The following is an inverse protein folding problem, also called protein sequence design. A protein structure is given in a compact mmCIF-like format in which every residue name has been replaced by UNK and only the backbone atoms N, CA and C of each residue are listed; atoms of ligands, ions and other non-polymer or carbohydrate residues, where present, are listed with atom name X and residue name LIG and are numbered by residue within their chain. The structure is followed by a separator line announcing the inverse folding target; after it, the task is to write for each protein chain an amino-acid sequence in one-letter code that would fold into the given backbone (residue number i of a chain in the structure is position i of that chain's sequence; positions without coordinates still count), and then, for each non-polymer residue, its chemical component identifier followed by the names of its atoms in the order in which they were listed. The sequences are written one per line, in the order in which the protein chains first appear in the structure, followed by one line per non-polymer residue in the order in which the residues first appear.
data_IF_756150764769
#
_entry.id   IF_756150764769
#
_cell.length_a   1.000
_cell.length_b   1.000
_cell.length_c   1.000
_cell.angle_alpha   90.00
_cell.angle_beta   90.00
_cell.angle_gamma   90.00
#
_symmetry.space_group_name_H-M   'P 1'
#
loop_
_entity.id
_entity.type
_entity.pdbx_description
1 polymer ?
#
# COMPACT_ATOMS: atom_id res chain seq x y z
N UNK A 1 28.46 15.31 27.38
CA UNK A 1 28.11 14.02 26.92
C UNK A 1 26.98 13.55 26.71
N UNK A 2 26.54 13.29 25.61
CA UNK A 2 25.19 12.79 24.96
C UNK A 2 24.73 11.53 24.96
N UNK A 3 24.39 11.15 26.31
CA UNK A 3 23.46 9.87 26.81
C UNK A 3 22.41 9.51 25.85
N UNK A 4 22.45 9.42 24.59
CA UNK A 4 21.40 8.59 23.67
C UNK A 4 20.43 7.71 24.33
N UNK A 5 19.55 8.37 25.00
CA UNK A 5 18.41 7.34 25.51
C UNK A 5 18.22 6.14 24.66
N UNK A 6 18.45 4.59 25.21
CA UNK A 6 18.14 3.37 24.69
C UNK A 6 16.55 3.31 24.73
N UNK A 7 15.20 4.03 25.14
CA UNK A 7 14.35 4.15 25.05
C UNK A 7 13.39 4.61 23.50
N UNK A 8 14.42 5.45 22.28
CA UNK A 8 13.86 5.69 21.70
C UNK A 8 13.39 4.56 20.69
N UNK A 9 14.19 3.41 20.21
CA UNK A 9 14.15 2.30 19.51
C UNK A 9 12.36 1.63 19.38
N UNK A 10 12.37 1.33 21.10
CA UNK A 10 11.00 0.41 20.71
C UNK A 10 9.96 0.75 20.70
N UNK A 11 9.55 2.66 20.90
CA UNK A 11 8.73 3.17 20.02
C UNK A 11 8.54 3.55 18.92
N UNK A 12 9.69 3.59 18.18
CA UNK A 12 9.44 3.75 16.52
C UNK A 12 9.13 2.17 15.85
N UNK A 13 9.65 1.03 16.60
CA UNK A 13 9.73 -0.10 16.12
C UNK A 13 7.84 -0.27 16.02
N UNK A 14 7.21 0.07 17.01
CA UNK A 14 5.99 -0.13 17.68
C UNK A 14 4.80 0.55 16.70
N UNK A 15 5.18 2.04 16.24
CA UNK A 15 4.97 3.31 15.28
C UNK A 15 4.80 2.26 13.79
N UNK A 16 6.36 1.66 13.58
CA UNK A 16 6.25 1.33 12.28
C UNK A 16 5.46 -0.14 12.05
N UNK A 17 5.55 -1.16 13.19
CA UNK A 17 4.44 -1.88 13.46
C UNK A 17 2.88 -1.92 12.95
N UNK A 18 2.77 -0.43 13.77
CA UNK A 18 1.50 -0.09 13.66
C UNK A 18 1.13 0.12 13.00
N UNK A 19 1.80 0.86 11.46
CA UNK A 19 1.78 1.41 10.02
C UNK A 19 1.81 0.38 9.24
N UNK A 20 2.48 -0.56 9.20
CA UNK A 20 2.62 -2.01 8.38
C UNK A 20 1.17 -2.72 8.70
N UNK A 21 0.82 -2.74 10.04
CA UNK A 21 -0.42 -3.30 9.89
C UNK A 21 -1.92 -2.59 9.44
N UNK A 22 -1.69 -1.10 9.58
CA UNK A 22 -2.88 -0.54 8.99
C UNK A 22 -2.63 -0.50 7.07
N UNK A 23 -1.12 -0.67 6.68
CA UNK A 23 -1.43 -0.76 5.23
C UNK A 23 -1.95 -1.79 5.20
N UNK A 24 -1.54 -3.17 5.69
CA UNK A 24 -1.88 -4.55 5.13
C UNK A 24 -3.36 -4.85 5.11
N UNK A 25 -4.03 -4.08 6.01
CA UNK A 25 -5.93 -4.50 6.13
C UNK A 25 -6.42 -3.26 5.00
N UNK A 26 -6.02 -2.32 5.20
CA UNK A 26 -5.85 -1.54 3.70
C UNK A 26 -5.70 -1.84 2.60
N UNK A 27 -4.22 -2.76 2.35
CA UNK A 27 -4.40 -3.49 0.55
C UNK A 27 -5.18 -4.38 0.70
N UNK A 28 -5.09 -5.45 1.72
CA UNK A 28 -7.00 -6.18 1.70
C UNK A 28 -7.87 -5.51 1.28
N UNK A 29 -8.68 -4.81 2.26
CA UNK A 29 -9.78 -4.10 1.80
C UNK A 29 -10.27 -3.14 0.53
N UNK A 30 -8.86 -2.89 -0.20
CA UNK A 30 -9.00 -2.54 -1.24
C UNK A 30 -9.24 -3.57 -2.35
N UNK A 31 -8.91 -4.94 -1.95
CA UNK A 31 -9.19 -6.06 -3.05
C UNK A 31 -10.57 -6.02 -3.00
N UNK A 32 -11.40 -5.81 -2.12
CA UNK A 32 -12.76 -5.96 -2.16
C UNK A 32 -13.70 -4.82 -2.62
N UNK A 33 -12.77 -3.79 -3.18
CA UNK A 33 -13.46 -2.48 -3.67
C UNK A 33 -12.93 -2.64 -5.26
N UNK A 34 -11.84 -3.24 -5.48
CA UNK A 34 -11.57 -4.11 -6.96
C UNK A 34 -11.74 -4.83 -7.38
N UNK A 35 -12.59 -5.90 -6.57
CA UNK A 35 -12.98 -7.38 -7.15
C UNK A 35 -13.54 -8.00 -6.22
N UNK A 36 -15.10 -6.93 -6.02
CA UNK A 36 -16.23 -7.00 -4.96
C UNK A 36 -16.62 -8.31 -5.73
N UNK A 37 -16.75 -9.18 -6.41
CA UNK A 37 -17.36 -10.45 -6.55
C UNK A 37 -16.38 -11.65 -6.87
N UNK A 38 -15.03 -11.14 -7.14
CA UNK A 38 -14.46 -12.25 -7.34
C UNK A 38 -13.36 -12.65 -5.90
N UNK A 39 -13.00 -13.98 -6.03
CA UNK A 39 -12.31 -14.93 -5.20
C UNK A 39 -11.04 -14.17 -5.64
N UNK A 40 -10.10 -13.90 -4.96
CA UNK A 40 -8.61 -13.62 -4.58
C UNK A 40 -8.36 -14.84 -3.94
N UNK A 41 -6.65 -15.10 -4.95
CA UNK A 41 -5.59 -15.79 -4.47
C UNK A 41 -4.81 -15.25 -3.26
N UNK A 42 -5.19 -15.98 -1.90
CA UNK A 42 -3.84 -15.55 -0.73
C UNK A 42 -3.06 -16.45 -0.63
N UNK A 43 -2.55 -17.77 -1.27
CA UNK A 43 -1.41 -17.92 -1.49
C UNK A 43 -2.27 -19.20 -0.14
N UNK A 44 -1.28 -19.81 0.42
CA UNK A 44 -1.11 -20.76 1.48
C UNK A 44 -2.35 -20.32 2.31
N UNK A 45 -3.29 -19.12 2.27
CA UNK A 45 -4.08 -18.36 3.35
C UNK A 45 -5.53 -19.38 2.88
N UNK A 46 -5.63 -19.79 1.39
CA UNK A 46 -6.63 -19.80 0.82
C UNK A 46 -6.77 -21.55 1.20
N UNK A 47 -6.11 -21.97 1.76
CA UNK A 47 -5.80 -23.22 2.46
C UNK A 47 -7.05 -23.30 3.56
N UNK A 48 -7.40 -22.39 4.31
CA UNK A 48 -8.03 -22.25 5.37
C UNK A 48 -9.31 -21.60 5.15
N UNK A 49 -9.80 -21.28 4.13
CA UNK A 49 -11.25 -21.19 3.50
C UNK A 49 -11.72 -22.23 1.95
N UNK A 50 -11.02 -23.21 2.13
CA UNK A 50 -11.26 -24.09 1.46
C UNK A 50 -11.00 -23.92 -0.16
N UNK A 51 -10.22 -23.67 -0.56
CA UNK A 51 -10.05 -22.60 -1.74
C UNK A 51 -8.24 -23.23 -2.08
N UNK A 52 -8.29 -23.49 -3.60
CA UNK A 52 -7.18 -23.90 -3.85
C UNK A 52 -5.87 -23.02 -4.08
N UNK A 53 -4.94 -23.71 -4.01
CA UNK A 53 -3.55 -23.59 -4.00
C UNK A 53 -2.65 -23.73 -4.92
N UNK A 54 -2.14 -23.00 -5.81
CA UNK A 54 -1.29 -22.77 -6.88
C UNK A 54 -0.22 -22.65 -6.20
N UNK A 55 0.28 -21.92 -5.97
CA UNK A 55 1.56 -20.89 -4.87
C UNK A 55 1.54 -20.74 -3.50
N UNK A 56 2.22 -20.79 -3.01
CA UNK A 56 2.19 -20.55 -1.34
C UNK A 56 2.57 -19.61 -0.88
N UNK A 57 3.29 -18.59 -1.65
CA UNK A 57 3.52 -17.13 -1.55
C UNK A 57 3.52 -16.30 -2.74
N UNK A 58 4.58 -16.46 -3.99
CA UNK A 58 5.19 -16.11 -4.64
C UNK A 58 3.99 -15.41 -6.08
N UNK A 59 3.50 -14.35 -6.40
CA UNK A 59 2.66 -13.90 -7.47
C UNK A 59 1.34 -14.30 -6.88
N UNK A 60 1.15 -14.33 -5.21
CA UNK A 60 -0.47 -13.85 -4.99
C UNK A 60 -0.44 -12.73 -4.36
N UNK A 61 -1.90 -12.30 -3.79
CA UNK A 61 -2.07 -10.91 -3.42
C UNK A 61 -1.64 -11.06 -1.63
N UNK A 62 -1.54 -12.36 -0.70
CA UNK A 62 -0.70 -11.98 0.26
C UNK A 62 0.77 -11.45 0.00
N UNK A 63 1.39 -12.06 -0.85
CA UNK A 63 3.35 -11.48 -1.02
C UNK A 63 3.06 -10.09 -1.01
N UNK A 64 1.95 -9.42 -2.10
CA UNK A 64 1.45 -8.21 -2.42
C UNK A 64 1.34 -7.37 -1.35
N UNK A 65 0.60 -7.38 -0.84
CA UNK A 65 0.23 -6.82 0.63
C UNK A 65 1.08 -7.08 1.75
N UNK A 66 1.87 -7.67 2.39
CA UNK A 66 2.86 -7.73 2.81
C UNK A 66 4.22 -7.10 2.61
N UNK A 67 4.50 -7.06 1.31
CA UNK A 67 5.42 -6.62 0.25
C UNK A 67 5.55 -5.16 0.08
N UNK A 68 4.55 -4.55 -0.35
CA UNK A 68 3.83 -3.32 -0.33
C UNK A 68 3.85 -2.55 1.05
N UNK A 69 3.16 -3.06 1.74
CA UNK A 69 2.64 -2.61 3.26
C UNK A 69 4.14 -2.42 3.63
N UNK A 70 5.26 -3.56 3.94
CA UNK A 70 6.53 -3.55 4.73
C UNK A 70 7.20 -2.41 4.20
N UNK A 71 7.36 -2.16 2.79
CA UNK A 71 8.11 -1.11 1.94
C UNK A 71 7.53 0.29 2.74
N UNK A 72 5.99 0.39 2.26
CA UNK A 72 5.88 1.50 2.62
C UNK A 72 5.73 1.87 4.00
N UNK A 73 5.70 1.12 4.82
CA UNK A 73 5.73 1.46 6.45
C UNK A 73 7.01 1.71 6.62
N UNK A 74 8.27 1.25 6.23
CA UNK A 74 9.77 1.89 6.48
C UNK A 74 9.65 3.54 4.95
N UNK A 75 9.25 3.72 4.04
CA UNK A 75 9.39 4.51 3.37
C UNK A 75 8.40 5.75 3.72
N UNK A 76 7.52 5.55 4.22
CA UNK A 76 6.91 6.41 5.17
C UNK A 76 7.26 7.16 6.19
N UNK A 77 7.64 6.41 7.51
CA UNK A 77 8.82 6.72 8.70
C UNK A 77 9.54 7.37 8.08
N UNK A 78 10.76 7.40 7.09
CA UNK A 78 12.02 7.73 6.64
C UNK A 78 11.26 8.95 5.81
N UNK A 79 10.32 8.68 5.33
CA UNK A 79 10.22 10.66 4.37
C UNK A 79 9.64 11.49 5.82
N UNK A 80 8.34 10.36 6.76
CA UNK A 80 8.11 12.03 7.86
C UNK A 80 9.83 12.20 8.73
N UNK A 81 10.48 11.58 9.18
CA UNK A 81 11.67 12.41 10.09
C UNK A 81 12.70 13.19 8.87
N UNK A 82 12.74 12.89 7.38
CA UNK A 82 13.30 13.77 6.44
C UNK A 82 12.92 15.17 6.45
N UNK A 83 11.38 14.58 6.27
CA UNK A 83 10.04 16.34 5.79
C UNK A 83 10.25 17.26 7.77
N UNK A 84 10.47 16.22 8.57
CA UNK A 84 10.48 16.82 9.70
C UNK A 84 11.47 17.80 10.58
N UNK A 85 12.63 17.31 10.17
CA UNK A 85 14.55 17.90 10.19
C UNK A 85 14.35 18.94 8.83
N UNK A 86 13.83 19.29 8.03
CA UNK A 86 13.78 19.76 6.81
C UNK A 86 13.30 20.94 6.91
N UNK A 87 12.03 21.05 7.44
CA UNK A 87 10.54 21.72 7.84
C UNK A 87 10.78 22.25 9.21
N UNK A 88 11.06 21.84 10.21
CA UNK A 88 11.36 22.14 11.46
C UNK A 88 9.80 21.90 11.86
N UNK A 89 8.99 21.76 11.78
CA UNK A 89 7.37 21.76 11.79
C UNK A 89 6.68 20.16 11.45
N UNK A 90 5.54 20.23 12.14
CA UNK A 90 5.06 18.91 12.07
C UNK A 90 4.09 19.20 10.82
N UNK A 91 4.55 17.60 10.31
CA UNK A 91 4.12 17.13 8.34
C UNK A 91 2.45 17.26 9.33
N UNK A 92 1.96 17.97 8.49
CA UNK A 92 0.12 17.82 8.43
C UNK A 92 -0.50 18.36 7.40
N UNK A 93 -1.72 17.92 6.62
CA UNK A 93 -2.03 18.46 5.60
C UNK A 93 -2.58 20.07 5.73
N UNK A 94 -2.96 20.71 7.15
CA UNK A 94 -3.35 21.92 7.79
C UNK A 94 -2.54 22.12 7.80
N UNK A 95 -1.12 22.42 7.88
CA UNK A 95 -0.32 23.12 8.50
C UNK A 95 0.99 23.33 7.54
N UNK A 96 1.04 22.32 6.69
CA UNK A 96 1.75 22.21 5.99
C UNK A 96 1.45 21.37 4.53
N UNK A 97 0.73 22.08 3.85
CA UNK A 97 0.01 21.20 2.53
C UNK A 97 0.70 20.67 1.42
N UNK A 98 1.35 21.55 0.85
CA UNK A 98 2.56 21.46 0.18
C UNK A 98 3.48 20.35 0.47
N UNK A 99 4.18 19.89 1.61
CA UNK A 99 5.13 19.24 2.00
C UNK A 99 4.30 17.77 2.11
N UNK A 100 2.86 18.09 2.75
CA UNK A 100 2.38 16.32 3.27
C UNK A 100 1.67 15.98 1.45
N UNK A 101 2.03 16.81 1.01
CA UNK A 101 1.29 15.57 -0.62
C UNK A 101 2.88 16.01 -1.25
N UNK A 102 3.86 16.05 -0.79
CA UNK A 102 5.34 15.90 -1.45
C UNK A 102 5.48 14.46 -0.88
N UNK A 103 5.53 14.75 0.62
CA UNK A 103 5.99 13.77 1.77
C UNK A 103 5.00 12.10 1.17
N UNK A 104 3.72 12.59 1.01
CA UNK A 104 2.29 11.36 0.46
C UNK A 104 3.19 10.84 -1.14
N UNK A 105 3.16 11.50 -1.96
CA UNK A 105 4.08 10.88 -3.16
C UNK A 105 5.39 10.53 -2.61
N UNK A 106 6.07 10.98 -2.51
CA UNK A 106 7.13 10.20 -2.27
C UNK A 106 7.97 8.98 -1.31
N UNK A 107 6.71 9.13 -0.52
CA UNK A 107 6.92 7.88 0.34
C UNK A 107 6.05 6.87 -0.71
N UNK A 108 4.80 6.96 -0.98
CA UNK A 108 4.54 5.90 -1.84
C UNK A 108 5.02 5.59 -3.23
N UNK A 109 5.63 6.72 -3.97
CA UNK A 109 6.01 6.25 -5.06
C UNK A 109 7.32 4.90 -5.02
N UNK A 110 8.23 5.59 -3.69
CA UNK A 110 9.84 5.15 -3.34
C UNK A 110 9.23 3.57 -2.79
N UNK A 111 8.14 3.28 -1.62
CA UNK A 111 7.64 2.37 -1.13
C UNK A 111 7.44 1.27 -2.15
N UNK A 112 6.47 1.73 -3.17
CA UNK A 112 6.10 0.38 -4.10
C UNK A 112 7.37 0.58 -5.17
N UNK A 113 7.86 1.44 -5.51
CA UNK A 113 9.63 1.12 -6.32
C UNK A 113 10.23 0.02 -5.54
N UNK A 114 10.13 0.60 -4.40
CA UNK A 114 11.35 -1.14 -3.34
C UNK A 114 10.84 -2.32 -3.76
N UNK A 115 9.64 -2.49 -3.62
CA UNK A 115 8.44 -3.77 -3.36
C UNK A 115 8.88 -3.88 -4.87
N UNK A 116 8.58 -3.06 -6.01
CA UNK A 116 8.92 -3.86 -7.21
C UNK A 116 10.06 -3.99 -7.35
N UNK A 117 11.17 -3.86 -7.17
CA UNK A 117 12.36 -4.17 -7.03
C UNK A 117 12.73 -5.57 -6.58
N UNK A 118 11.95 -5.48 -5.42
CA UNK A 118 12.48 -6.99 -4.57
C UNK A 118 11.84 -7.82 -5.30
N UNK A 119 10.24 -7.51 -5.86
CA UNK A 119 9.32 -8.50 -6.87
C UNK A 119 10.43 -9.36 -7.58
N UNK A 120 10.48 -7.90 -8.57
CA UNK A 120 11.11 -8.45 -9.96
C UNK A 120 12.77 -8.95 -9.66
N UNK A 121 13.18 -8.98 -8.14
CA UNK A 121 14.45 -9.28 -7.92
C UNK A 121 14.57 -10.63 -7.84
N UNK A 122 13.45 -11.07 -6.69
CA UNK A 122 13.54 -12.23 -5.92
C UNK A 122 12.28 -13.49 -6.70
N UNK A 123 10.72 -12.95 -7.28
CA UNK A 123 10.07 -13.58 -7.74
C UNK A 123 10.55 -14.70 -8.46
N UNK A 124 10.55 -15.66 -8.73
CA UNK A 124 10.70 -16.54 -9.69
C UNK A 124 9.94 -16.67 -11.06
N UNK A 125 8.77 -15.60 -10.79
CA UNK A 125 7.97 -15.90 -11.85
C UNK A 125 8.68 -14.59 -13.07
N UNK A 126 9.19 -13.96 -12.75
CA UNK A 126 9.27 -12.65 -13.39
C UNK A 126 11.40 -13.48 -13.78
N UNK A 127 12.11 -14.73 -14.30
CA UNK A 127 13.30 -15.22 -14.45
C UNK A 127 13.21 -14.62 -16.17
N UNK A 128 14.39 -14.01 -16.39
CA UNK A 128 13.92 -14.29 -17.93
C UNK A 128 13.32 -12.37 -18.28
N UNK A 129 12.92 -11.56 -17.42
CA UNK A 129 12.39 -10.58 -17.42
C UNK A 129 11.88 -9.56 -16.52
N UNK A 130 13.23 -9.55 -15.67
CA UNK A 130 13.55 -9.21 -14.01
C UNK A 130 12.83 -7.68 -14.93
N UNK A 131 14.28 -7.49 -15.41
CA UNK A 131 14.68 -5.61 -15.84
C UNK A 131 13.07 -5.17 -16.84
N UNK A 132 12.18 -5.86 -17.08
CA UNK A 132 11.04 -5.63 -17.73
C UNK A 132 10.12 -4.85 -16.89
N UNK A 133 10.61 -6.00 -16.03
CA UNK A 133 8.91 -6.23 -14.65
C UNK A 133 9.24 -4.66 -14.12
N UNK A 134 10.64 -4.36 -13.47
CA UNK A 134 10.89 -3.52 -12.84
C UNK A 134 10.66 -2.28 -13.36
N UNK A 135 11.43 -1.81 -14.57
CA UNK A 135 10.66 -0.63 -15.48
C UNK A 135 9.11 -0.49 -15.27
N UNK A 136 8.28 -1.53 -16.03
CA UNK A 136 6.74 -1.63 -15.93
C UNK A 136 6.30 -1.47 -14.68
N UNK A 137 6.34 -2.19 -13.32
CA UNK A 137 6.40 -1.53 -12.50
C UNK A 137 6.34 -0.52 -11.77
N UNK A 138 7.42 0.12 -12.14
CA UNK A 138 8.45 1.52 -11.68
C UNK A 138 7.52 2.55 -12.24
N UNK A 139 7.27 2.28 -13.75
CA UNK A 139 6.19 3.43 -14.05
C UNK A 139 5.00 3.38 -13.80
N UNK A 140 4.19 1.74 -13.65
CA UNK A 140 3.02 2.00 -13.30
C UNK A 140 2.60 2.48 -11.61
N UNK A 141 3.66 2.29 -10.65
CA UNK A 141 4.07 3.05 -9.39
C UNK A 141 3.89 4.35 -9.54
N UNK A 142 4.75 5.02 -10.25
CA UNK A 142 4.62 6.52 -10.66
C UNK A 142 3.17 7.39 -11.52
N UNK A 143 2.36 6.70 -12.33
CA UNK A 143 1.03 7.10 -12.61
C UNK A 143 -0.05 6.83 -11.46
N UNK A 144 -0.01 5.66 -10.62
CA UNK A 144 -0.84 5.68 -9.53
C UNK A 144 -0.40 6.11 -8.46
N UNK A 145 0.80 6.61 -7.98
CA UNK A 145 1.38 7.66 -7.10
C UNK A 145 0.63 8.96 -7.24
N UNK A 146 0.55 9.42 -8.74
CA UNK A 146 0.03 11.02 -9.06
C UNK A 146 -1.18 10.79 -9.21
N UNK A 147 -1.82 9.73 -9.05
CA UNK A 147 -3.40 9.47 -8.45
C UNK A 147 -4.31 9.70 -7.37
N UNK A 148 -2.46 9.07 -6.24
CA UNK A 148 -3.34 9.64 -4.96
C UNK A 148 -3.42 10.52 -4.07
N UNK A 149 -3.36 11.75 -4.80
CA UNK A 149 -3.30 13.00 -4.26
C UNK A 149 -4.47 13.59 -3.77
N UNK A 150 -5.97 12.82 -4.16
CA UNK A 150 -6.46 13.04 -2.89
C UNK A 150 -7.06 12.64 -1.82
N UNK A 151 -6.10 11.63 -1.07
CA UNK A 151 -5.87 10.82 0.42
C UNK A 151 -6.08 12.51 1.40
N UNK A 152 -4.68 13.11 1.26
CA UNK A 152 -5.12 14.37 1.61
C UNK A 152 -6.86 14.79 2.51
N UNK A 153 -7.62 14.75 1.50
CA UNK A 153 -8.63 15.29 1.53
C UNK A 153 -9.95 14.67 2.22
N UNK A 154 -9.37 13.39 2.14
CA UNK A 154 -10.86 12.15 2.60
C UNK A 154 -11.11 12.46 4.50
N UNK A 155 -9.87 13.18 5.22
CA UNK A 155 -10.19 13.03 6.51
C UNK A 155 -11.09 14.12 6.47
N UNK A 156 -10.86 15.74 5.90
CA UNK A 156 -11.90 16.76 6.17
C UNK A 156 -12.95 16.41 5.30
N UNK A 157 -13.37 16.29 4.48
CA UNK A 157 -14.66 15.30 4.09
C UNK A 157 -15.00 14.45 4.92
N UNK A 158 -14.55 13.49 5.65
CA UNK A 158 -15.42 12.80 6.41
C UNK A 158 -15.76 13.70 7.92
N UNK A 159 -14.92 14.80 8.48
CA UNK A 159 -15.04 15.59 9.61
C UNK A 159 -16.20 17.00 8.83
N UNK A 160 -16.74 16.78 8.16
CA UNK A 160 -17.70 17.64 7.44
C UNK A 160 -18.94 16.92 7.11
N UNK A 161 -18.64 15.68 7.31
CA UNK A 161 -20.08 14.67 6.92
C UNK A 161 -20.28 14.34 8.16
N UNK A 162 -19.84 13.78 9.06
CA UNK A 162 -19.69 12.86 10.28
C UNK A 162 -19.55 13.47 11.46
N UNK A 163 -18.97 14.36 11.55
CA UNK A 163 -18.05 15.58 12.63
C UNK A 163 -17.26 15.37 12.82
N UNK A 164 -16.05 16.05 13.62
CA UNK A 164 -14.83 15.54 14.06
C UNK A 164 -14.38 14.30 14.90
N UNK A 165 -15.26 14.15 15.65
CA UNK A 165 -14.57 13.00 16.39
C UNK A 165 -14.74 11.63 15.41
N UNK A 166 -15.80 11.82 14.76
CA UNK A 166 -15.77 10.46 13.70
C UNK A 166 -14.34 10.30 12.65
N UNK A 167 -14.43 11.36 12.51
CA UNK A 167 -12.68 11.87 11.52
C UNK A 167 -11.16 11.70 12.33
N UNK A 168 -11.28 11.80 13.51
CA UNK A 168 -10.31 11.56 14.19
C UNK A 168 -10.45 10.10 14.97
N UNK A 169 -11.11 9.46 14.30
CA UNK A 169 -11.00 7.63 14.84
C UNK A 169 -10.15 7.23 13.58
N UNK A 170 -9.13 6.29 14.63
CA UNK A 170 -7.87 5.51 13.73
C UNK A 170 -8.96 5.05 12.19
N UNK A 171 -9.97 4.11 11.93
CA UNK A 171 -10.87 3.69 11.21
C UNK A 171 -10.90 5.30 9.81
N UNK A 172 -11.04 6.08 10.17
CA UNK A 172 -11.65 7.50 9.22
C UNK A 172 -9.70 8.40 8.79
N UNK A 173 -9.15 8.33 10.09
CA UNK A 173 -7.91 9.22 9.89
C UNK A 173 -6.60 8.81 9.34
N UNK A 174 -6.91 7.31 9.23
CA UNK A 174 -5.72 6.17 8.72
C UNK A 174 -5.83 5.31 7.48
N UNK A 175 -7.12 4.39 8.34
CA UNK A 175 -7.13 3.07 7.69
C UNK A 175 -8.14 3.65 6.09
N UNK A 176 -8.95 4.64 6.69
CA UNK A 176 -10.37 4.88 5.20
C UNK A 176 -9.48 5.42 3.90
N UNK A 177 -8.43 6.59 4.58
CA UNK A 177 -7.33 7.35 3.49
C UNK A 177 -6.45 6.06 2.94
N UNK A 178 -5.68 5.13 3.70
CA UNK A 178 -4.92 4.55 3.32
C UNK A 178 -5.60 3.69 2.34
N UNK A 179 -6.55 3.18 2.53
CA UNK A 179 -7.59 2.08 1.65
C UNK A 179 -7.50 2.60 0.69
N UNK A 180 -8.56 3.74 0.45
CA UNK A 180 -8.74 4.37 -1.35
C UNK A 180 -7.53 4.82 -1.70
N UNK A 181 -6.22 5.09 -0.98
CA UNK A 181 -5.53 5.41 -2.00
C UNK A 181 -4.81 3.96 -2.47
N UNK A 182 -4.30 2.87 -2.09
CA UNK A 182 -4.26 1.36 -2.74
C UNK A 182 -5.14 1.18 -3.52
N UNK A 183 -6.29 1.71 -3.38
CA UNK A 183 -7.28 1.31 -4.24
C UNK A 183 -7.15 2.02 -5.67
N UNK A 184 -6.59 3.27 -5.69
CA UNK A 184 -6.35 4.06 -6.55
C UNK A 184 -5.16 4.16 -7.49
N UNK A 185 -4.13 3.75 -6.48
CA UNK A 185 -2.78 3.46 -6.55
C UNK A 185 -2.82 1.84 -7.58
N UNK A 186 -3.57 0.86 -7.02
CA UNK A 186 -3.96 -0.54 -7.68
C UNK A 186 -4.63 -0.54 -8.99
N UNK A 187 -5.47 0.33 -8.94
CA UNK A 187 -6.49 0.24 -10.24
C UNK A 187 -6.11 1.01 -11.26
N UNK A 188 -5.53 2.44 -10.72
CA UNK A 188 -5.06 3.23 -12.09
C UNK A 188 -3.63 3.14 -12.12
N UNK A 189 -2.67 2.74 -11.66
CA UNK A 189 -1.62 2.78 -11.61
C UNK A 189 -1.11 0.68 -12.67
N UNK A 190 -1.82 -0.19 -11.45
CA UNK A 190 -1.65 -1.26 -12.36
C UNK A 190 -2.55 -2.26 -13.04
N UNK A 191 -3.71 -1.17 -13.61
CA UNK A 191 -4.71 -1.92 -14.15
C UNK A 191 -5.72 -2.92 -13.29
N UNK A 192 -5.54 -2.58 -11.93
CA UNK A 192 -5.99 -3.69 -10.92
C UNK A 192 -7.46 -3.39 -11.26
N UNK A 193 -8.22 -3.94 -12.16
CA UNK A 193 -9.60 -3.64 -11.98
C UNK A 193 -10.38 -4.95 -12.70
N UNK A 194 -11.55 -5.55 -11.82
CA UNK A 194 -12.07 -6.92 -12.12
C UNK A 194 -11.38 -7.13 -13.08
N UNK A 195 -11.59 -7.96 -13.58
CA UNK A 195 -11.18 -9.27 -14.55
C UNK A 195 -9.73 -8.44 -15.38
N UNK A 196 -9.27 -7.49 -15.09
CA UNK A 196 -8.06 -7.34 -15.67
C UNK A 196 -6.95 -7.46 -14.80
N UNK A 197 -7.05 -7.77 -13.51
CA UNK A 197 -6.18 -7.34 -12.31
C UNK A 197 -6.32 -8.82 -12.13
N UNK A 198 -6.95 -9.98 -12.69
CA UNK A 198 -6.60 -11.66 -11.82
C UNK A 198 -5.51 -12.21 -12.20
N UNK A 199 -4.80 -12.92 -11.76
CA UNK A 199 -4.22 -13.63 -12.15
C UNK A 199 -4.62 -15.11 -12.32
N UNK A 200 -3.63 -15.70 -12.70
CA UNK A 200 -4.30 -17.02 -13.54
C UNK A 200 -5.13 -18.18 -12.84
N UNK A 201 -4.57 -18.19 -11.29
CA UNK A 201 -5.28 -19.05 -10.21
C UNK A 201 -7.01 -18.15 -10.21
N UNK A 202 -6.50 -17.13 -9.67
CA UNK A 202 -8.55 -16.23 -9.41
C UNK A 202 -9.00 -16.19 -10.92
N UNK A 203 -8.13 -16.71 -12.43
CA UNK A 203 -9.09 -16.33 -13.60
C UNK A 203 -9.99 -17.44 -13.21
N UNK A 204 -9.42 -18.74 -13.20
CA UNK A 204 -9.73 -20.33 -12.46
C UNK A 204 -10.87 -20.39 -11.21
N UNK A 205 -10.90 -19.52 -10.07
CA UNK A 205 -11.75 -19.69 -9.50
C UNK A 205 -13.21 -18.96 -9.40
N UNK A 206 -13.01 -17.66 -10.37
CA UNK A 206 -13.81 -17.18 -10.75
C UNK A 206 -14.94 -17.43 -12.28
N UNK A 207 -14.61 -18.70 -12.82
CA UNK A 207 -14.66 -19.21 -14.06
C UNK A 207 -14.84 -17.73 -15.16
N UNK A 208 -14.03 -16.81 -15.26
CA UNK A 208 -13.43 -16.18 -16.30
C UNK A 208 -12.52 -17.14 -17.15
N UNK A 209 -12.97 -16.70 -18.76
CA UNK A 209 -11.89 -16.96 -19.56
C UNK A 209 -10.55 -15.72 -19.88
N UNK A 210 -9.57 -16.24 -19.89
CA UNK A 210 -8.18 -15.40 -19.93
C UNK A 210 -8.38 -14.63 -21.17
N UNK A 211 -9.05 -13.79 -21.31
CA UNK A 211 -8.54 -12.57 -23.08
C UNK A 211 -7.31 -12.16 -23.31
#
# INVERSE_FOLDING_TARGET
IFIMSVSAAPRLAAAVGTTFGTYCLADFLSNFIQHPTQKMDYGSLNRYIGREVDREFWGTRTQHIVGVAGCLALTDHTSQALFEKALKKPICFAKSPAAFVAHTFLFIFSGVTLYVAGDAAFNPDHEGKRMEELKSGTYSSYVGSNTAWFEPYVAPAVAKVAGPAAANTWFASALLPATLAYATVKGVGWYDWGNSGLNDLEMKMNNVAKK
#
